data_IF_834000585491
#
_entry.id   IF_834000585491
#
_cell.length_a   1.000
_cell.length_b   1.000
_cell.length_c   1.000
_cell.angle_alpha   90.00
_cell.angle_beta   90.00
_cell.angle_gamma   90.00
#
_symmetry.space_group_name_H-M   'P 1'
#
loop_
_entity.id
_entity.type
_entity.pdbx_description
1 polymer ?
#
# COMPACT_ATOMS: atom_id res chain seq x y z
N UNK A 1 -6.03 14.87 13.94
CA UNK A 1 -6.03 13.53 14.03
C UNK A 1 -5.03 13.31 13.13
N UNK A 2 -4.26 12.72 13.98
CA UNK A 2 -3.05 11.80 12.92
C UNK A 2 -3.39 10.03 13.48
N UNK A 3 -3.22 9.44 13.02
CA UNK A 3 -3.89 7.94 12.96
C UNK A 3 -2.57 7.12 11.96
N UNK A 4 -2.66 6.04 13.16
CA UNK A 4 -1.52 4.93 12.27
C UNK A 4 -2.08 3.88 11.58
N UNK A 5 -2.20 3.20 10.49
CA UNK A 5 -2.74 2.80 9.54
C UNK A 5 -1.78 1.23 9.33
N UNK A 6 -2.48 0.22 9.00
CA UNK A 6 -2.06 -0.75 9.16
C UNK A 6 -2.94 -1.90 7.45
N UNK A 7 -2.00 -2.40 6.82
CA UNK A 7 -2.93 -3.31 5.76
C UNK A 7 -1.78 -4.07 4.97
N UNK A 8 -2.60 -4.45 4.07
CA UNK A 8 -2.09 -5.14 3.15
C UNK A 8 -2.25 -4.35 1.77
N UNK A 9 -0.64 -3.95 0.98
CA UNK A 9 -0.76 -3.53 0.07
C UNK A 9 -0.61 -4.28 -1.17
N UNK A 10 -0.73 -5.40 -1.05
CA UNK A 10 -0.84 -6.64 -1.92
C UNK A 10 -1.15 -7.65 -1.92
N UNK A 11 -1.07 -8.20 -2.50
CA UNK A 11 -1.86 -9.96 -2.01
C UNK A 11 -1.24 -11.08 -3.05
N UNK A 12 -0.69 -11.75 -2.82
CA UNK A 12 0.39 -13.11 -3.24
C UNK A 12 -0.82 -13.87 -4.29
N UNK A 13 -0.10 -14.30 -5.82
CA UNK A 13 -1.00 -15.40 -5.98
C UNK A 13 -2.15 -14.94 -6.83
N UNK A 14 -2.48 -14.06 -6.24
CA UNK A 14 -3.66 -13.33 -7.00
C UNK A 14 -3.80 -12.23 -7.49
N UNK A 15 -5.06 -12.49 -9.03
CA UNK A 15 -4.46 -11.33 -10.42
C UNK A 15 -4.80 -10.04 -9.21
N UNK A 16 -4.43 -8.89 -9.92
CA UNK A 16 -5.61 -7.61 -9.89
C UNK A 16 -5.99 -7.51 -10.82
N UNK A 17 -7.17 -6.83 -11.53
CA UNK A 17 -8.03 -5.86 -12.02
C UNK A 17 -6.84 -5.70 -13.76
N UNK A 18 -5.64 -5.74 -13.94
CA UNK A 18 -4.96 -5.92 -14.91
C UNK A 18 -4.49 -7.16 -15.42
N UNK A 19 -4.66 -7.83 -14.40
CA UNK A 19 -4.27 -9.26 -14.76
C UNK A 19 -2.81 -9.31 -14.59
N UNK A 20 -2.09 -8.75 -13.48
CA UNK A 20 -0.76 -8.95 -13.23
C UNK A 20 -1.13 -9.99 -11.83
N UNK A 21 -0.45 -10.62 -11.45
CA UNK A 21 0.33 -11.71 -10.70
C UNK A 21 1.19 -11.23 -9.41
N UNK A 22 1.11 -10.93 -8.78
CA UNK A 22 2.82 -10.78 -7.68
C UNK A 22 2.83 -11.93 -7.11
N UNK A 23 4.20 -12.16 -7.34
CA UNK A 23 4.33 -13.94 -6.58
C UNK A 23 5.20 -13.66 -5.35
N UNK A 24 5.15 -14.44 -4.37
CA UNK A 24 5.92 -14.38 -2.92
C UNK A 24 7.23 -14.43 -3.42
N UNK A 25 7.97 -13.21 -2.37
CA UNK A 25 9.40 -12.83 -2.64
C UNK A 25 9.81 -11.36 -3.96
N UNK A 26 8.43 -11.26 -4.76
CA UNK A 26 9.02 -10.35 -5.34
C UNK A 26 8.78 -8.85 -4.91
N UNK A 27 8.66 -8.89 -3.86
CA UNK A 27 9.50 -7.39 -3.22
C UNK A 27 10.85 -7.80 -2.68
N UNK A 28 11.48 -9.06 -2.28
CA UNK A 28 12.42 -9.24 -1.48
C UNK A 28 13.56 -8.34 -1.80
N UNK A 29 14.20 -8.23 -3.26
CA UNK A 29 15.48 -7.34 -3.50
C UNK A 29 15.15 -5.66 -3.02
N UNK A 30 13.96 -5.11 -3.00
CA UNK A 30 13.53 -4.12 -3.01
C UNK A 30 13.67 -3.87 -1.65
N UNK A 31 13.09 -4.63 -0.59
CA UNK A 31 12.86 -4.50 0.70
C UNK A 31 14.28 -4.68 1.17
N UNK A 32 14.76 -5.16 0.70
CA UNK A 32 16.44 -5.45 1.51
C UNK A 32 16.90 -3.61 1.36
N UNK A 33 17.04 -3.00 -0.24
CA UNK A 33 17.69 -1.80 -0.61
C UNK A 33 17.08 -0.54 -0.29
N UNK A 34 15.66 -0.88 0.07
CA UNK A 34 14.57 0.10 0.23
C UNK A 34 14.15 0.32 2.04
N UNK A 35 14.83 1.85 2.49
CA UNK A 35 14.19 1.98 3.93
C UNK A 35 12.56 2.01 3.71
N UNK A 36 11.94 1.46 4.46
CA UNK A 36 10.27 1.88 4.18
C UNK A 36 9.88 3.56 4.33
N UNK A 37 10.70 3.88 5.22
CA UNK A 37 10.51 6.05 4.93
C UNK A 37 10.50 6.36 3.83
N UNK A 38 11.27 5.48 2.29
CA UNK A 38 11.57 5.98 1.10
C UNK A 38 10.36 6.02 0.44
N UNK A 39 9.90 5.00 0.25
CA UNK A 39 8.87 4.16 0.04
C UNK A 39 7.54 5.53 0.46
N UNK A 40 7.25 6.17 -0.68
CA UNK A 40 6.53 7.30 -0.43
C UNK A 40 4.58 6.45 0.39
N UNK A 41 4.23 7.27 0.45
CA UNK A 41 2.52 7.04 1.19
C UNK A 41 2.07 8.17 0.73
N UNK A 42 0.94 8.06 -0.84
CA UNK A 42 0.64 8.86 -1.81
C UNK A 42 -0.64 9.00 -1.43
N UNK A 43 -1.71 10.04 -1.63
CA UNK A 43 -2.72 9.85 -1.66
C UNK A 43 -3.30 9.88 -3.52
N UNK A 44 -4.22 8.82 -4.13
CA UNK A 44 -4.53 8.24 -5.17
C UNK A 44 -3.46 8.25 -6.56
N UNK A 45 -1.95 7.80 -5.81
CA UNK A 45 -1.33 8.02 -6.96
C UNK A 45 -0.52 9.39 -7.12
N UNK A 46 -1.62 10.65 -6.62
CA UNK A 46 -0.31 11.89 -7.14
C UNK A 46 0.42 12.02 -6.34
N UNK A 47 1.55 12.20 -6.77
CA UNK A 47 3.30 12.22 -6.54
C UNK A 47 3.37 13.86 -5.80
N UNK A 48 2.60 14.52 -6.49
CA UNK A 48 2.23 15.65 -5.12
C UNK A 48 1.53 15.56 -4.13
N UNK A 49 1.44 14.68 -3.62
CA UNK A 49 -0.07 14.52 -2.72
C UNK A 49 0.67 13.52 -1.75
N UNK A 50 1.57 13.78 -0.94
CA UNK A 50 2.19 12.69 0.23
C UNK A 50 1.53 12.82 1.32
N UNK A 51 0.71 12.46 2.11
CA UNK A 51 0.02 11.89 3.25
C UNK A 51 0.82 11.71 4.62
N UNK A 52 1.69 10.73 4.60
CA UNK A 52 2.15 10.50 5.40
C UNK A 52 3.40 9.43 5.34
N UNK A 53 3.90 8.79 6.22
CA UNK A 53 4.81 8.04 5.82
C UNK A 53 4.86 6.56 6.11
N UNK A 54 5.64 5.47 5.27
CA UNK A 54 5.55 3.84 6.31
C UNK A 54 7.06 4.36 7.57
N UNK A 55 6.34 3.16 7.69
CA UNK A 55 7.22 2.37 9.03
C UNK A 55 7.61 1.14 9.02
N UNK A 56 6.76 0.39 8.79
CA UNK A 56 7.35 -1.08 8.67
C UNK A 56 6.65 -1.46 6.68
N UNK A 57 7.44 -2.20 6.22
CA UNK A 57 6.97 -2.31 4.86
C UNK A 57 7.78 -3.55 4.76
N UNK A 58 6.64 -5.18 5.04
CA UNK A 58 7.22 -6.42 5.07
C UNK A 58 6.44 -7.82 4.23
N UNK A 59 7.13 -8.61 3.63
CA UNK A 59 6.69 -9.53 3.25
C UNK A 59 6.24 -10.66 4.20
N UNK A 60 4.76 -10.54 4.11
CA UNK A 60 4.41 -12.05 4.62
C UNK A 60 3.84 -13.22 3.55
N UNK A 61 3.59 -14.32 4.74
CA UNK A 61 2.82 -15.30 3.42
C UNK A 61 1.63 -15.32 3.16
N UNK A 62 0.81 -13.94 3.21
CA UNK A 62 -0.23 -13.27 2.76
C UNK A 62 -0.40 -12.65 1.44
N UNK A 63 0.85 -11.81 2.24
CA UNK A 63 0.61 -10.13 1.16
C UNK A 63 1.76 -9.31 1.61
N UNK A 64 2.23 -8.40 1.16
CA UNK A 64 2.75 -7.23 1.59
C UNK A 64 2.17 -6.31 2.41
N UNK A 65 2.85 -6.71 4.02
CA UNK A 65 2.15 -5.77 4.79
C UNK A 65 3.00 -4.39 5.17
N UNK A 66 2.16 -3.60 5.06
CA UNK A 66 2.95 -1.89 5.16
C UNK A 66 1.97 -1.72 7.07
N UNK A 67 2.60 -0.84 7.50
CA UNK A 67 2.42 0.02 8.50
C UNK A 67 2.82 1.23 8.36
N UNK A 68 1.89 2.41 8.90
CA UNK A 68 2.32 4.04 9.02
C UNK A 68 1.92 5.05 9.13
N UNK A 69 1.97 6.38 9.37
CA UNK A 69 1.52 7.27 10.17
C UNK A 69 0.88 7.96 8.94
N UNK A 70 -0.45 8.44 9.00
CA UNK A 70 -0.42 9.98 8.36
C UNK A 70 -0.04 10.80 8.98
N UNK A 71 0.55 12.28 7.88
CA UNK A 71 1.01 13.13 8.72
C UNK A 71 -0.12 14.13 9.38
N UNK A 72 0.40 14.73 10.59
CA UNK A 72 -0.54 15.44 11.88
C UNK A 72 -0.79 17.09 11.09
N UNK A 73 0.15 17.51 10.32
CA UNK A 73 -0.08 18.83 9.88
C UNK A 73 -0.24 19.06 8.33
N UNK A 74 -0.62 17.76 8.24
CA UNK A 74 -1.41 18.15 6.38
C UNK A 74 -2.36 17.88 6.45
N UNK A 75 -3.47 18.96 6.10
CA UNK A 75 -4.54 18.77 6.07
C UNK A 75 -5.86 17.99 5.12
N UNK A 76 -5.01 17.10 3.91
CA UNK A 76 -5.59 16.24 3.16
C UNK A 76 -5.42 15.06 4.02
N UNK A 77 -4.21 14.72 4.87
CA UNK A 77 -3.63 13.64 5.50
C UNK A 77 -5.26 13.50 6.38
N UNK A 78 -5.38 14.47 7.31
CA UNK A 78 -6.51 14.51 8.28
C UNK A 78 -7.85 14.37 7.63
N UNK A 79 -8.40 14.42 6.70
CA UNK A 79 -9.58 14.65 5.78
C UNK A 79 -9.25 13.06 5.31
N UNK A 80 -8.36 12.65 4.75
CA UNK A 80 -8.45 10.71 5.08
C UNK A 80 -8.16 10.12 5.78
N UNK A 81 -7.93 10.40 7.16
CA UNK A 81 -8.15 9.75 8.11
C UNK A 81 -9.79 9.87 8.43
N UNK A 82 -10.63 10.81 8.24
CA UNK A 82 -11.79 10.87 8.71
C UNK A 82 -12.29 9.96 7.59
N UNK A 83 -12.52 9.67 6.47
CA UNK A 83 -13.10 9.20 5.56
C UNK A 83 -12.47 7.50 5.86
N UNK A 84 -11.18 6.89 6.68
CA UNK A 84 -10.73 5.85 6.95
C UNK A 84 -11.66 5.70 7.68
N UNK A 85 -12.05 6.02 8.86
CA UNK A 85 -12.76 6.08 10.03
C UNK A 85 -14.32 5.89 10.03
N UNK A 86 -14.57 6.57 8.71
CA UNK A 86 -16.01 6.49 8.26
C UNK A 86 -16.49 5.46 7.91
N UNK A 87 -15.39 4.79 7.10
CA UNK A 87 -15.03 3.52 5.70
C UNK A 87 -15.57 4.07 4.45
N UNK A 88 -15.35 5.03 4.24
CA UNK A 88 -15.55 5.82 2.58
C UNK A 88 -13.96 5.42 2.33
N UNK A 89 -13.48 4.88 2.61
CA UNK A 89 -11.90 4.66 2.36
C UNK A 89 -11.33 3.86 3.35
N UNK A 90 -10.93 2.48 2.17
CA UNK A 90 -10.03 1.47 2.73
C UNK A 90 -9.02 1.00 1.97
N UNK A 91 -9.44 1.58 0.65
CA UNK A 91 -7.76 0.98 -0.46
C UNK A 91 -6.23 1.25 -0.19
N UNK A 92 -6.03 -0.09 -0.74
CA UNK A 92 -4.03 0.27 -1.17
C UNK A 92 -4.03 -0.06 -2.22
N UNK A 93 -2.74 0.49 -2.64
CA UNK A 93 -2.75 0.29 -4.35
C UNK A 93 -0.85 0.82 -3.83
N UNK A 94 -0.15 -0.53 -5.02
CA UNK A 94 1.23 -0.34 -5.18
C UNK A 94 1.08 0.30 -6.24
N UNK A 95 2.59 0.90 -6.37
CA UNK A 95 2.82 1.62 -7.38
C UNK A 95 4.96 1.17 -7.73
N UNK A 96 5.35 0.53 -8.42
CA UNK A 96 5.97 -0.49 -8.89
C UNK A 96 6.39 -0.62 -10.14
N UNK A 97 7.68 -0.78 -10.63
CA UNK A 97 8.33 -0.90 -11.76
C UNK A 97 8.66 -2.70 -11.72
N UNK A 98 8.36 -3.25 -12.95
CA UNK A 98 8.27 -4.51 -13.05
C UNK A 98 10.22 -4.89 -13.52
N UNK A 99 11.05 -5.42 -12.63
CA UNK A 99 11.99 -5.89 -12.69
C UNK A 99 12.02 -7.24 -13.80
N UNK A 100 11.37 -8.28 -12.99
CA UNK A 100 11.34 -9.36 -13.77
C UNK A 100 10.09 -10.21 -13.98
N UNK A 101 9.38 -10.71 -14.50
CA UNK A 101 8.21 -11.11 -15.30
C UNK A 101 8.01 -12.53 -16.22
N UNK A 102 7.52 -13.04 -15.63
CA UNK A 102 6.43 -14.71 -16.55
C UNK A 102 5.34 -14.25 -17.66
N UNK A 103 5.53 -14.42 -18.10
CA UNK A 103 3.87 -13.73 -19.36
C UNK A 103 2.76 -15.26 -18.65
N UNK A 104 2.09 -15.06 -18.64
CA UNK A 104 0.80 -15.36 -17.90
C UNK A 104 0.29 -15.96 -18.92
N UNK A 105 -1.14 -17.16 -18.34
CA UNK A 105 -2.06 -17.26 -19.50
C UNK A 105 -3.63 -17.11 -19.28
N UNK A 106 -4.22 -17.40 -20.65
CA UNK A 106 -5.86 -17.34 -20.43
C UNK A 106 -6.22 -15.81 -19.36
N UNK A 107 -6.33 -14.99 -18.68
CA UNK A 107 -6.83 -14.03 -18.09
C UNK A 107 -5.79 -12.78 -17.61
N UNK A 108 -4.69 -14.20 -16.89
CA UNK A 108 -3.42 -13.66 -16.46
C UNK A 108 -2.63 -12.96 -16.95
N UNK A 109 -2.14 -11.95 -16.93
CA UNK A 109 -1.51 -10.87 -18.11
C UNK A 109 0.02 -11.24 -18.05
N UNK A 110 0.85 -11.12 -16.63
CA UNK A 110 1.81 -11.90 -16.28
C UNK A 110 2.38 -11.93 -14.57
N UNK A 111 2.90 -12.96 -14.21
CA UNK A 111 3.73 -13.13 -13.13
C UNK A 111 4.78 -11.94 -12.91
N UNK A 112 5.05 -11.66 -11.65
CA UNK A 112 5.76 -10.44 -11.37
C UNK A 112 7.05 -11.47 -10.27
N UNK A 113 7.84 -11.79 -10.73
CA UNK A 113 8.53 -12.64 -9.81
C UNK A 113 9.57 -11.31 -8.87
N UNK A 114 10.27 -10.39 -9.62
CA UNK A 114 11.01 -9.23 -9.30
C UNK A 114 9.99 -8.00 -8.92
N UNK A 115 10.35 -7.25 -8.08
CA UNK A 115 9.62 -5.35 -8.36
C UNK A 115 10.06 -4.39 -7.65
N UNK A 116 10.63 -3.41 -8.20
CA UNK A 116 10.91 -2.33 -7.60
C UNK A 116 9.69 -1.41 -6.92
N UNK A 117 9.68 -1.26 -5.88
CA UNK A 117 8.36 -0.69 -4.80
C UNK A 117 8.82 0.64 -5.07
N UNK A 118 8.09 1.50 -5.71
CA UNK A 118 8.16 2.93 -5.54
C UNK A 118 7.12 3.60 -4.57
N UNK A 119 6.00 3.48 -4.54
CA UNK A 119 4.88 3.78 -3.63
C UNK A 119 4.18 2.93 -3.24
N UNK A 120 3.09 3.32 -2.25
CA UNK A 120 2.11 2.97 -1.30
C UNK A 120 0.68 3.89 -1.31
N UNK A 121 0.23 3.85 -1.74
CA UNK A 121 -1.37 4.58 -1.86
C UNK A 121 -2.31 4.36 -1.32
N UNK A 122 -3.01 5.40 -0.65
CA UNK A 122 -4.06 5.28 -0.33
C UNK A 122 -4.85 5.54 -1.74
N UNK A 123 -5.80 4.51 -1.74
CA UNK A 123 -7.09 4.94 -3.28
C UNK A 123 -8.50 4.50 -2.56
N UNK A 124 -9.31 4.99 -3.50
CA UNK A 124 -10.28 4.79 -3.27
C UNK A 124 -10.93 3.34 -4.47
N UNK A 125 -10.30 3.01 -5.30
CA UNK A 125 -10.61 1.57 -5.89
C UNK A 125 -9.60 1.42 -6.18
N UNK A 126 -8.75 0.28 -5.32
CA UNK A 126 -7.35 -0.48 -5.62
C UNK A 126 -7.71 -0.94 -6.90
N UNK A 127 -7.05 -1.28 -7.69
CA UNK A 127 -6.46 -2.53 -8.27
C UNK A 127 -6.68 -3.92 -8.43
N UNK A 128 -6.28 -3.83 -6.87
CA UNK A 128 -6.69 -5.14 -5.98
C UNK A 128 -7.43 -5.15 -5.06
N UNK A 129 -8.78 -5.38 -5.18
CA UNK A 129 -9.53 -5.23 -4.50
C UNK A 129 -9.49 -5.99 -2.67
N UNK A 130 -8.62 -6.52 -2.96
CA UNK A 130 -8.40 -7.52 -1.61
C UNK A 130 -6.66 -6.35 -1.04
N UNK A 131 -6.83 -5.64 -1.45
CA UNK A 131 -5.23 -4.99 -0.81
C UNK A 131 -6.09 -3.49 -0.14
N UNK A 132 -6.11 -3.94 1.00
CA UNK A 132 -6.57 -2.92 2.08
C UNK A 132 -5.94 -2.61 3.49
N UNK A 133 -6.24 -1.61 3.85
CA UNK A 133 -6.62 -1.24 5.42
C UNK A 133 -6.98 -2.31 6.68
N UNK A 134 -6.66 -2.75 7.08
CA UNK A 134 -7.47 -3.42 7.83
C UNK A 134 -7.42 -2.80 9.42
N UNK A 135 -6.63 -2.39 9.74
CA UNK A 135 -6.76 -1.53 11.31
C UNK A 135 -6.05 -0.36 10.88
N UNK A 136 -6.85 1.17 11.70
CA UNK A 136 -6.61 2.19 12.00
C UNK A 136 -6.73 2.59 13.61
N UNK A 137 -5.77 3.04 14.09
CA UNK A 137 -5.76 3.53 15.15
C UNK A 137 -5.71 4.84 15.21
N UNK A 138 -6.76 5.68 15.98
CA UNK A 138 -6.28 7.27 16.34
C UNK A 138 -5.25 7.66 17.19
N UNK A 139 -4.47 8.79 16.75
CA UNK A 139 -3.05 9.19 17.85
C UNK A 139 -3.60 10.44 18.94
N UNK A 140 -4.99 10.61 18.90
CA UNK A 140 -5.60 11.47 20.00
C UNK A 140 -4.89 11.41 21.04
N UNK A 141 -4.57 12.00 22.04
CA UNK A 141 -3.52 11.77 23.23
C UNK A 141 -5.11 12.64 23.87
N UNK A 142 -5.78 11.56 24.67
CA UNK A 142 -7.27 12.50 25.43
C UNK A 142 -8.24 13.09 25.30
N UNK A 143 -9.30 13.09 25.55
CA UNK A 143 -10.39 13.56 26.30
C UNK A 143 -11.54 12.15 26.28
N UNK A 144 -11.94 11.64 27.07
CA UNK A 144 -11.43 11.85 28.58
C UNK A 144 -11.14 10.82 29.64
#
# INVERSE_FOLDING_TARGET
MSGIICGYASVFGTPDLSGDIVMRGAFAQTLQKTNPHDVKMLYQHDLTRPIGRWQKIEETPYGLWVEGYLAPHVQLAKETASLIINGALDGLSIGFRAIESERGRGRVRRHLQSVELVEVSIVTLPMQPQAKITKFKSLDKNKT
#
